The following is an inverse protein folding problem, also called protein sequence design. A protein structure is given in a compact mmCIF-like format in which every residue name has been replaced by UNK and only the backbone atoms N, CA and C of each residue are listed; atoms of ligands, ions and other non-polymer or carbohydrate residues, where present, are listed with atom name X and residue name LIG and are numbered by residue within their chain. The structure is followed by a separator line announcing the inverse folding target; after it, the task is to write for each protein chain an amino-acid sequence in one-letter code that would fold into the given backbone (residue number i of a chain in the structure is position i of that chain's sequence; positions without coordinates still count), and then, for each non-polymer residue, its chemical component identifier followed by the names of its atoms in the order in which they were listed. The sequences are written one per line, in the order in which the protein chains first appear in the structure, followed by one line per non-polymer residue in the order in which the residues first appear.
data_IF_754546034474
#
_entry.id   IF_754546034474
#
_cell.length_a   1.000
_cell.length_b   1.000
_cell.length_c   1.000
_cell.angle_alpha   90.00
_cell.angle_beta   90.00
_cell.angle_gamma   90.00
#
_symmetry.space_group_name_H-M   'P 1'
#
loop_
_entity.id
_entity.type
_entity.pdbx_description
1 polymer ?
#
# COMPACT_ATOMS: atom_id res chain seq x y z
N UNK A 1 20.26 35.40 -2.62
CA UNK A 1 18.83 35.32 -3.46
C UNK A 1 17.58 35.65 -2.62
N UNK A 2 17.03 36.97 -2.73
CA UNK A 2 15.89 36.87 -1.50
C UNK A 2 14.60 36.74 -2.90
N UNK A 3 13.69 35.82 -2.97
CA UNK A 3 12.51 34.88 -4.14
C UNK A 3 11.79 35.66 -3.43
N UNK A 4 11.20 37.05 -4.25
CA UNK A 4 9.99 37.24 -3.72
C UNK A 4 8.84 36.31 -4.00
N UNK A 5 7.73 36.59 -2.90
CA UNK A 5 6.67 36.06 -2.49
C UNK A 5 5.62 35.63 -3.88
N UNK A 6 5.50 36.74 -4.57
CA UNK A 6 4.96 36.37 -5.70
C UNK A 6 5.87 35.63 -6.69
N UNK A 7 6.93 36.26 -7.00
CA UNK A 7 7.66 34.81 -7.98
C UNK A 7 7.52 33.70 -7.61
N UNK A 8 7.63 32.96 -6.11
CA UNK A 8 7.76 31.75 -5.43
C UNK A 8 6.29 31.23 -5.96
N UNK A 9 4.99 32.06 -5.70
CA UNK A 9 4.00 31.61 -5.96
C UNK A 9 3.72 30.98 -7.40
N UNK A 10 4.67 31.70 -8.12
CA UNK A 10 3.92 31.63 -9.93
C UNK A 10 5.39 30.65 -10.09
N UNK A 11 6.26 30.23 -9.69
CA UNK A 11 7.61 29.22 -9.73
C UNK A 11 6.87 27.84 -9.20
N UNK A 12 5.78 28.13 -8.02
CA UNK A 12 4.82 26.67 -7.70
C UNK A 12 3.59 26.57 -8.30
N UNK A 13 2.83 27.21 -8.77
CA UNK A 13 1.75 26.89 -9.70
C UNK A 13 2.21 26.48 -11.28
N UNK A 14 3.81 26.36 -11.67
CA UNK A 14 4.49 26.22 -12.87
C UNK A 14 4.79 24.73 -12.57
N UNK A 15 5.28 24.61 -11.35
CA UNK A 15 5.83 23.41 -10.82
C UNK A 15 4.92 22.56 -10.89
N UNK A 16 3.87 22.89 -9.55
CA UNK A 16 2.86 21.92 -9.19
C UNK A 16 1.25 22.14 -9.95
N UNK A 17 1.09 21.94 -10.71
CA UNK A 17 -0.24 22.47 -11.31
C UNK A 17 -0.98 21.49 -10.46
N UNK A 18 -2.53 22.42 -10.23
CA UNK A 18 -3.98 21.33 -10.14
C UNK A 18 -4.05 20.25 -10.54
N UNK A 19 -4.10 19.19 -9.89
CA UNK A 19 -4.78 17.57 -10.20
C UNK A 19 -5.95 18.16 -10.20
N UNK A 20 -6.45 17.19 -11.65
CA UNK A 20 -8.25 17.43 -12.19
C UNK A 20 -8.55 16.35 -11.04
N UNK A 21 -9.12 16.99 -9.89
CA UNK A 21 -9.69 15.70 -8.42
C UNK A 21 -10.73 14.75 -8.78
N UNK A 22 -12.07 15.47 -10.01
CA UNK A 22 -12.98 14.63 -10.38
C UNK A 22 -12.16 13.13 -11.17
N UNK A 23 -11.19 13.70 -12.10
CA UNK A 23 -11.48 12.79 -12.97
C UNK A 23 -9.64 11.64 -12.46
N UNK A 24 -9.80 11.98 -11.29
CA UNK A 24 -8.42 11.14 -9.94
C UNK A 24 -9.00 10.52 -9.62
N UNK A 25 -9.97 10.88 -8.69
CA UNK A 25 -10.87 10.34 -8.36
C UNK A 25 -12.03 9.12 -8.94
N UNK A 26 -12.22 9.38 -10.06
CA UNK A 26 -12.93 8.33 -11.20
C UNK A 26 -11.88 7.26 -11.42
N UNK A 27 -10.68 7.80 -11.75
CA UNK A 27 -9.25 6.30 -12.30
C UNK A 27 -9.31 5.79 -11.11
N UNK A 28 -8.38 6.30 -9.65
CA UNK A 28 -8.59 6.02 -8.17
C UNK A 28 -9.71 4.65 -8.24
N UNK A 29 -10.99 5.45 -7.83
CA UNK A 29 -12.20 4.24 -8.34
C UNK A 29 -12.03 3.36 -9.04
N UNK A 30 -11.99 3.32 -10.09
CA UNK A 30 -11.87 1.70 -11.50
C UNK A 30 -10.52 0.97 -10.88
N UNK A 31 -9.63 2.07 -10.88
CA UNK A 31 -8.29 0.65 -10.37
C UNK A 31 -8.04 0.54 -9.17
N UNK A 32 -8.17 0.82 -8.37
CA UNK A 32 -8.94 0.49 -6.86
C UNK A 32 -10.00 -0.81 -7.05
N UNK A 33 -10.92 -0.21 -7.44
CA UNK A 33 -12.21 -1.27 -7.09
C UNK A 33 -11.58 -2.30 -8.92
N UNK A 34 -11.15 -2.30 -9.47
CA UNK A 34 -9.96 -3.79 -10.33
C UNK A 34 -9.21 -4.56 -9.32
N UNK A 35 -8.81 -3.60 -8.89
CA UNK A 35 -8.17 -4.34 -7.81
C UNK A 35 -8.70 -5.09 -6.60
N UNK A 36 -9.08 -4.59 -6.01
CA UNK A 36 -10.29 -5.77 -5.06
C UNK A 36 -10.85 -6.19 -5.27
N UNK A 37 -11.46 -6.63 -6.67
CA UNK A 37 -12.41 -7.35 -7.61
C UNK A 37 -11.26 -8.49 -7.56
N UNK A 38 -10.33 -8.25 -8.11
CA UNK A 38 -9.35 -9.64 -8.22
C UNK A 38 -8.84 -9.87 -6.91
N UNK A 39 -8.73 -9.31 -5.91
CA UNK A 39 -8.66 -9.61 -4.34
C UNK A 39 -9.52 -10.71 -4.36
N UNK A 40 -10.73 -10.22 -4.01
CA UNK A 40 -12.09 -11.50 -3.59
C UNK A 40 -12.04 -12.52 -5.19
N UNK A 41 -11.67 -12.26 -6.60
CA UNK A 41 -11.73 -13.45 -7.06
C UNK A 41 -10.21 -14.43 -6.73
N UNK A 42 -9.54 -14.42 -6.47
CA UNK A 42 -8.36 -14.88 -5.54
C UNK A 42 -8.97 -15.57 -4.37
N UNK A 43 -9.79 -14.56 -3.25
CA UNK A 43 -10.51 -15.19 -2.21
C UNK A 43 -11.32 -16.12 -2.30
N UNK A 44 -12.11 -16.39 -3.31
CA UNK A 44 -13.01 -17.35 -3.81
C UNK A 44 -12.16 -18.44 -4.61
N UNK A 45 -11.43 -18.50 -5.29
CA UNK A 45 -10.51 -19.54 -5.61
C UNK A 45 -9.93 -19.97 -4.26
N UNK A 46 -9.66 -19.73 -3.39
CA UNK A 46 -9.07 -20.29 -2.20
C UNK A 46 -10.19 -21.22 -1.55
N UNK A 47 -11.41 -20.12 -1.13
CA UNK A 47 -12.60 -20.94 -0.39
C UNK A 47 -13.39 -22.42 -1.32
N UNK A 48 -12.38 -22.32 -2.86
CA UNK A 48 -13.62 -23.47 -3.48
C UNK A 48 -12.57 -24.45 -3.32
N UNK A 49 -10.94 -24.21 -2.95
CA UNK A 49 -10.15 -25.32 -2.27
C UNK A 49 -10.27 -25.77 -1.15
N UNK A 50 -11.42 -25.67 0.15
CA UNK A 50 -11.82 -25.78 0.77
C UNK A 50 -11.01 -25.80 1.46
N UNK A 51 -10.12 -24.64 1.68
CA UNK A 51 -9.58 -23.84 2.94
C UNK A 51 -11.03 -22.94 4.22
N UNK A 52 -10.50 -23.12 5.26
CA UNK A 52 -11.11 -22.10 6.26
C UNK A 52 -11.01 -21.24 5.96
N UNK A 53 -11.93 -19.90 6.71
CA UNK A 53 -12.38 -18.38 6.64
C UNK A 53 -10.78 -18.03 6.71
N UNK A 54 -10.69 -18.44 7.98
CA UNK A 54 -9.12 -17.67 8.30
C UNK A 54 -7.99 -17.90 7.18
N UNK A 55 -7.91 -19.41 6.82
CA UNK A 55 -6.72 -19.52 6.13
C UNK A 55 -6.97 -19.09 4.77
N UNK A 56 -7.90 -19.23 4.83
CA UNK A 56 -8.75 -18.28 3.29
C UNK A 56 -8.03 -16.97 3.14
N UNK A 57 -7.78 -16.09 4.16
CA UNK A 57 -7.82 -14.78 4.25
C UNK A 57 -6.03 -14.73 4.53
N UNK A 58 -5.67 -14.92 5.03
CA UNK A 58 -4.27 -15.44 5.17
C UNK A 58 -3.48 -15.57 3.42
N UNK A 59 -3.95 -17.26 3.15
CA UNK A 59 -3.93 -16.97 1.59
C UNK A 59 -4.28 -16.33 0.51
N UNK A 60 -5.05 -15.55 0.53
CA UNK A 60 -5.62 -14.34 -0.33
C UNK A 60 -4.14 -13.13 0.09
N UNK A 61 -4.17 -12.86 1.24
CA UNK A 61 -3.32 -12.20 1.16
C UNK A 61 -1.74 -12.08 0.87
N UNK A 62 -1.25 -13.45 1.03
CA UNK A 62 0.11 -13.72 0.86
C UNK A 62 -0.09 -13.70 -1.02
N UNK A 63 -0.73 -13.95 -1.13
CA UNK A 63 -1.54 -14.40 -3.21
C UNK A 63 -1.06 -13.05 -3.70
N UNK A 64 -1.86 -11.78 -3.24
CA UNK A 64 -2.03 -10.39 -3.45
C UNK A 64 -0.82 -9.54 -3.44
N UNK A 65 0.11 -10.00 -1.73
CA UNK A 65 1.39 -9.26 -1.87
C UNK A 65 2.16 -10.18 -3.04
N UNK A 66 2.38 -11.15 -3.26
CA UNK A 66 3.08 -12.02 -4.24
C UNK A 66 3.07 -11.20 -5.39
N UNK A 67 1.42 -11.31 -6.11
CA UNK A 67 1.64 -10.10 -7.09
C UNK A 67 2.00 -8.97 -7.03
N UNK A 68 1.53 -7.93 -6.17
CA UNK A 68 2.27 -6.67 -6.08
C UNK A 68 3.25 -6.39 -6.34
N UNK A 69 4.16 -7.52 -5.70
CA UNK A 69 5.52 -7.76 -5.54
C UNK A 69 6.34 -7.94 -7.07
N UNK A 70 5.99 -9.03 -7.18
CA UNK A 70 5.75 -9.26 -9.32
C UNK A 70 5.40 -7.99 -10.23
N UNK A 71 4.34 -7.37 -9.88
CA UNK A 71 4.13 -6.21 -10.85
C UNK A 71 5.08 -5.08 -10.42
N UNK A 72 5.30 -5.06 -8.99
CA UNK A 72 6.42 -4.33 -8.86
C UNK A 72 7.80 -4.63 -9.28
N UNK A 73 8.21 -5.67 -9.69
CA UNK A 73 9.72 -6.06 -9.78
C UNK A 73 9.87 -6.16 -11.44
N UNK A 74 8.26 -6.21 -12.36
CA UNK A 74 8.29 -5.96 -13.48
C UNK A 74 8.21 -4.64 -13.73
N UNK A 75 8.23 -3.53 -12.72
CA UNK A 75 8.33 -2.14 -13.50
C UNK A 75 6.68 -2.04 -13.73
N UNK A 76 5.72 -2.38 -13.95
CA UNK A 76 4.44 -2.79 -14.60
C UNK A 76 3.09 -1.52 -13.14
N UNK A 77 3.28 -1.89 -12.07
CA UNK A 77 2.83 -1.58 -10.91
C UNK A 77 3.22 -0.23 -10.82
N UNK A 78 4.60 0.68 -11.17
CA UNK A 78 4.51 2.28 -11.09
C UNK A 78 3.76 2.72 -12.47
N UNK A 79 3.46 2.06 -13.52
CA UNK A 79 2.92 2.53 -14.88
C UNK A 79 1.26 2.84 -14.13
N UNK A 80 0.78 1.94 -13.81
CA UNK A 80 -0.23 1.37 -12.90
C UNK A 80 -0.55 2.71 -12.44
N UNK A 81 0.08 2.53 -10.63
CA UNK A 81 0.04 4.14 -9.97
C UNK A 81 0.16 5.56 -10.62
N UNK A 82 0.57 5.50 -11.20
CA UNK A 82 1.03 6.96 -11.74
C UNK A 82 -0.26 7.53 -12.96
N UNK A 83 -1.33 6.47 -13.09
CA UNK A 83 -2.80 6.59 -13.72
C UNK A 83 -3.13 6.64 -12.42
N UNK A 84 -3.48 5.50 -11.43
CA UNK A 84 -4.45 5.45 -10.48
C UNK A 84 -4.30 6.30 -9.31
N UNK A 85 -3.04 7.01 -8.94
CA UNK A 85 -2.70 7.60 -7.92
C UNK A 85 -2.94 6.60 -6.60
N UNK A 86 -4.43 7.19 -5.58
CA UNK A 86 -4.85 7.13 -4.55
C UNK A 86 -5.12 5.03 -4.58
N UNK A 87 -5.82 4.90 -5.62
CA UNK A 87 -6.26 3.41 -6.03
C UNK A 87 -5.50 2.67 -5.69
N UNK A 88 -3.87 2.87 -5.94
CA UNK A 88 -3.52 1.97 -5.84
C UNK A 88 -2.53 1.77 -4.46
N UNK A 89 -2.70 2.67 -3.46
CA UNK A 89 -2.01 3.15 -2.34
C UNK A 89 -2.96 1.70 -1.19
N UNK A 90 -3.98 2.16 -1.32
CA UNK A 90 -5.53 1.33 -0.72
C UNK A 90 -5.18 0.02 -0.54
N UNK A 91 -5.27 -0.67 -1.89
CA UNK A 91 -5.11 -2.41 -1.46
C UNK A 91 -3.74 -3.01 -0.97
N UNK A 92 -3.45 -3.95 -0.59
CA UNK A 92 -2.60 -4.54 0.10
C UNK A 92 -1.46 -4.54 -1.24
N UNK A 93 -1.89 -4.82 -2.60
CA UNK A 93 -0.67 -4.49 -3.29
C UNK A 93 0.53 -3.30 -3.46
N UNK A 94 -0.46 -2.08 -2.74
CA UNK A 94 -0.02 -1.09 -2.59
C UNK A 94 1.34 -0.89 -1.84
N UNK A 95 0.38 -1.90 -0.56
CA UNK A 95 1.56 -2.05 0.40
C UNK A 95 3.07 -3.00 0.21
N UNK A 96 2.98 -3.78 -0.46
CA UNK A 96 3.69 -5.04 -1.12
C UNK A 96 4.91 -4.01 -2.15
N UNK A 97 4.26 -2.71 -3.34
CA UNK A 97 4.74 -2.06 -4.01
C UNK A 97 6.03 -0.81 -3.13
N UNK A 98 5.18 -0.53 -2.07
CA UNK A 98 5.77 0.59 -1.25
C UNK A 98 7.19 0.02 -0.58
N UNK A 99 7.24 -1.34 -0.18
CA UNK A 99 8.05 -2.37 0.26
C UNK A 99 9.10 -2.39 -0.70
N UNK A 100 9.08 -3.38 -2.07
CA UNK A 100 9.95 -3.63 -2.80
C UNK A 100 10.31 -2.67 -3.57
N UNK A 101 9.81 -1.39 -4.16
CA UNK A 101 10.48 -0.65 -5.21
C UNK A 101 11.59 -0.28 -4.05
N UNK A 102 11.96 0.39 -3.42
CA UNK A 102 13.08 0.99 -2.21
C UNK A 102 14.01 -0.19 -2.33
N UNK A 103 13.44 -1.48 -2.15
CA UNK A 103 14.05 -2.62 -1.74
C UNK A 103 14.84 -2.71 -3.21
N UNK A 104 14.32 -2.85 -4.45
CA UNK A 104 15.33 -2.79 -5.76
C UNK A 104 15.91 -1.94 -5.93
N UNK A 105 15.81 -0.22 -5.59
CA UNK A 105 16.50 0.55 -6.10
C UNK A 105 17.86 0.45 -4.71
N UNK A 106 17.63 -0.01 -3.84
CA UNK A 106 18.93 -0.20 -2.91
C UNK A 106 19.40 -1.28 -2.90
N UNK A 107 19.10 -1.66 -4.17
CA UNK A 107 19.97 -3.50 -4.26
C UNK A 107 21.47 -3.62 -4.26
N UNK A 108 22.09 -2.78 -4.86
CA UNK A 108 23.69 -2.72 -5.12
C UNK A 108 24.20 -2.03 -3.73
N UNK A 109 23.57 -1.84 -2.92
CA UNK A 109 24.52 -0.77 -1.84
C UNK A 109 24.78 -2.42 -0.75
N UNK A 110 24.27 -3.57 -1.00
CA UNK A 110 24.30 -4.92 -0.58
C UNK A 110 23.20 -5.54 0.31
N UNK A 111 23.10 -6.44 0.45
CA UNK A 111 22.28 -7.41 1.21
C UNK A 111 21.43 -7.22 2.52
N UNK A 112 22.50 -6.26 3.55
CA UNK A 112 21.78 -6.36 4.40
C UNK A 112 21.85 -4.68 4.87
N UNK A 113 22.43 -3.81 4.33
CA UNK A 113 22.25 -2.03 4.24
C UNK A 113 21.39 -1.78 3.27
N UNK A 114 21.45 -2.21 2.28
CA UNK A 114 20.57 -2.08 1.35
C UNK A 114 19.17 -2.61 0.95
N UNK A 115 18.95 -3.51 0.62
CA UNK A 115 17.97 -4.36 0.33
C UNK A 115 17.21 -4.78 2.05
N UNK A 116 18.11 -5.05 3.01
CA UNK A 116 17.36 -6.01 4.03
C UNK A 116 16.59 -4.50 4.80
N UNK A 117 17.64 -3.39 4.93
CA UNK A 117 17.30 -2.04 5.89
C UNK A 117 15.88 -1.74 5.06
N UNK A 118 15.99 -1.30 3.46
CA UNK A 118 14.85 -0.62 2.70
C UNK A 118 13.75 -1.53 2.79
N UNK A 119 13.23 -2.75 3.19
CA UNK A 119 12.58 -3.19 3.07
C UNK A 119 11.33 -2.51 4.46
N UNK A 120 12.37 -2.66 5.66
CA UNK A 120 11.44 -1.98 7.08
C UNK A 120 11.18 -0.68 6.80
N UNK A 121 11.93 0.25 5.99
CA UNK A 121 11.33 1.41 6.14
C UNK A 121 10.10 2.05 6.75
N UNK A 122 9.79 1.14 5.49
CA UNK A 122 7.87 1.86 5.27
C UNK A 122 7.43 0.46 6.27
N UNK A 123 7.92 -0.79 6.24
CA UNK A 123 7.55 -1.44 6.77
C UNK A 123 7.19 -1.82 8.09
N UNK A 124 8.38 -1.42 8.72
CA UNK A 124 8.48 -0.91 10.61
C UNK A 124 7.38 -0.61 11.34
N UNK A 125 7.21 0.94 10.40
CA UNK A 125 6.51 2.17 11.24
C UNK A 125 4.84 1.50 10.96
N UNK A 126 4.59 0.83 9.49
CA UNK A 126 3.08 0.12 9.59
C UNK A 126 2.50 -0.80 10.77
N UNK A 127 3.67 -1.48 10.77
CA UNK A 127 4.00 -2.49 11.81
C UNK A 127 3.54 -2.11 13.56
N UNK A 128 4.67 -1.09 13.59
CA UNK A 128 4.59 -0.95 15.00
C UNK A 128 3.36 -0.14 15.10
N UNK A 129 2.87 0.87 14.62
CA UNK A 129 1.76 1.82 14.57
C UNK A 129 0.43 0.86 14.86
N UNK A 130 0.37 -0.34 13.91
CA UNK A 130 -1.21 -0.76 13.54
C UNK A 130 -1.03 -2.02 14.61
N UNK A 131 -0.09 -2.59 15.45
CA UNK A 131 -0.13 -3.70 16.50
C UNK A 131 -0.22 -2.40 18.07
N UNK A 132 0.34 -1.37 17.44
CA UNK A 132 0.32 -0.74 18.83
C UNK A 132 -1.39 -0.25 19.15
N UNK A 133 -1.96 0.14 18.10
CA UNK A 133 -3.14 0.25 17.98
C UNK A 133 -4.22 -0.73 18.40
N UNK A 134 -3.91 -1.71 17.85
CA UNK A 134 -4.63 -3.17 18.27
C UNK A 134 -4.66 -3.91 19.31
N UNK A 135 -3.44 -3.37 20.00
CA UNK A 135 -3.06 -3.63 21.63
C UNK A 135 -4.06 -2.55 22.44
N UNK A 136 -4.05 -1.19 22.06
CA UNK A 136 -4.60 -0.44 22.87
C UNK A 136 -6.39 -0.21 22.82
N UNK A 137 -6.67 -0.62 21.41
CA UNK A 137 -8.21 -1.36 20.97
C UNK A 137 -8.72 -2.40 21.98
N UNK A 138 -7.88 -3.41 21.87
CA UNK A 138 -8.04 -4.55 22.46
C UNK A 138 -8.22 -4.14 24.19
N UNK A 139 -7.18 -3.80 24.55
CA UNK A 139 -7.39 -3.38 25.97
C UNK A 139 -8.48 -2.37 26.47
N UNK A 140 -8.66 -1.54 25.64
CA UNK A 140 -10.12 -0.83 25.85
C UNK A 140 -11.61 -1.20 25.84
N UNK A 141 -11.76 -2.47 25.18
CA UNK A 141 -12.63 -3.33 25.12
C UNK A 141 -12.76 -4.62 25.95
N UNK A 142 -11.77 -4.78 26.30
CA UNK A 142 -11.24 -5.46 27.57
C UNK A 142 -12.00 -5.10 29.01
N UNK A 143 -11.72 -4.15 29.24
CA UNK A 143 -11.57 -3.21 30.51
C UNK A 143 -13.22 -2.33 30.18
N UNK A 144 -13.92 -2.18 29.22
CA UNK A 144 -15.09 -1.70 28.82
C UNK A 144 -16.11 -2.59 29.18
N UNK A 145 -15.97 -3.90 29.58
CA UNK A 145 -17.01 -5.25 29.86
C UNK A 145 -16.88 -6.10 28.82
N UNK A 146 -16.17 -5.88 28.13
CA UNK A 146 -15.73 -6.91 26.64
C UNK A 146 -15.59 -8.48 27.02
N UNK A 147 -15.54 -8.91 27.89
CA UNK A 147 -14.39 -10.07 28.73
C UNK A 147 -14.72 -11.40 28.21
N UNK A 148 -15.97 -11.44 27.87
CA UNK A 148 -16.77 -12.79 26.71
C UNK A 148 -15.72 -13.09 25.55
N UNK A 149 -15.02 -13.32 25.13
CA UNK A 149 -14.75 -13.93 24.06
C UNK A 149 -14.79 -15.49 24.34
#
# INVERSE_FOLDING_TARGET
MKLDKQTYQQLLERKSPNSPLWRDCLLAFLIGGAICTTGEGVRQLWLSRGLDTEDTAAATAITMVFLGALLTCLHLYEKLAKYAGAGTIVPITGFANAIVSPAMEFKSEGLILGLGAKLFVIAGPVLVYGISASVIYGLILFLAGGGSV
#
